data_IF_413380580302
#
_entry.id   IF_413380580302
#
_cell.length_a   1.000
_cell.length_b   1.000
_cell.length_c   1.000
_cell.angle_alpha   90.00
_cell.angle_beta   90.00
_cell.angle_gamma   90.00
#
_symmetry.space_group_name_H-M   'P 1'
#
loop_
_entity.id
_entity.type
_entity.pdbx_description
1 polymer ?
#
# COMPACT_ATOMS: atom_id res chain seq x y z
N UNK A 1 5.21 -13.62 5.05
CA UNK A 1 5.40 -12.11 4.71
C UNK A 1 4.61 -12.04 6.14
N UNK A 2 5.64 -10.39 6.44
CA UNK A 2 5.20 -10.10 7.80
C UNK A 2 5.11 -8.66 7.84
N UNK A 3 3.47 -8.04 8.25
CA UNK A 3 3.31 -6.90 8.32
C UNK A 3 3.00 -6.44 9.86
N UNK A 4 3.43 -5.33 9.97
CA UNK A 4 2.88 -4.06 10.86
C UNK A 4 1.29 -3.63 10.93
N UNK A 5 0.55 -3.52 11.48
CA UNK A 5 -0.92 -3.11 11.18
C UNK A 5 -0.71 -1.79 13.13
N UNK A 6 -1.06 -0.44 12.53
CA UNK A 6 -1.12 0.26 13.51
C UNK A 6 -2.29 1.30 12.84
N UNK A 7 -3.21 1.72 14.34
CA UNK A 7 -4.31 2.12 14.05
C UNK A 7 -3.73 4.12 14.42
N UNK A 8 -3.90 4.63 13.66
CA UNK A 8 -3.82 6.31 14.03
C UNK A 8 -5.18 7.24 13.98
N UNK A 9 -4.93 8.46 15.17
CA UNK A 9 -6.45 8.93 14.64
C UNK A 9 -6.26 9.42 13.04
N UNK A 10 -7.76 9.03 12.01
CA UNK A 10 -7.57 9.46 11.16
C UNK A 10 -7.42 8.55 9.83
N UNK A 11 -5.76 7.52 10.12
CA UNK A 11 -5.70 6.48 9.22
C UNK A 11 -5.54 5.28 10.20
N UNK A 12 -5.40 3.77 9.53
CA UNK A 12 -4.97 2.65 9.48
C UNK A 12 -3.71 2.71 8.54
N UNK A 13 -2.54 2.13 8.88
CA UNK A 13 -1.27 1.92 8.92
C UNK A 13 -0.87 0.58 8.37
N UNK A 14 -0.29 -0.15 7.52
CA UNK A 14 0.10 -1.24 7.20
C UNK A 14 1.42 -1.02 6.54
N UNK A 15 2.49 -1.32 7.30
CA UNK A 15 3.91 -1.21 6.92
C UNK A 15 4.61 -2.64 6.78
N UNK A 16 5.19 -2.70 5.30
CA UNK A 16 5.39 -4.05 4.86
C UNK A 16 7.03 -3.53 4.57
N UNK A 17 7.36 -4.63 5.34
CA UNK A 17 9.01 -4.29 5.62
C UNK A 17 10.10 -5.05 4.17
N UNK A 18 9.04 -5.83 3.67
CA UNK A 18 10.54 -6.74 2.41
C UNK A 18 9.81 -6.48 1.19
N UNK A 19 10.35 -6.51 0.05
CA UNK A 19 10.31 -6.58 -1.28
C UNK A 19 8.95 -7.49 -1.50
N UNK A 20 7.75 -7.16 -2.01
CA UNK A 20 6.75 -8.29 -2.76
C UNK A 20 7.48 -8.47 -4.14
N UNK A 21 7.92 -9.56 -3.84
CA UNK A 21 8.19 -10.50 -5.36
C UNK A 21 6.60 -10.99 -5.81
N UNK A 22 7.25 -12.21 -6.96
CA UNK A 22 6.01 -13.04 -7.42
C UNK A 22 5.14 -14.00 -6.68
N UNK A 23 6.73 -14.58 -5.45
CA UNK A 23 6.26 -15.14 -4.56
C UNK A 23 5.64 -15.05 -3.54
N UNK A 24 5.63 -13.73 -3.61
CA UNK A 24 4.61 -13.24 -2.27
C UNK A 24 3.46 -12.68 -2.80
N UNK A 25 3.10 -12.78 -3.61
CA UNK A 25 1.67 -12.14 -4.57
C UNK A 25 0.48 -12.35 -3.51
N UNK A 26 0.26 -13.54 -3.69
CA UNK A 26 -1.09 -13.94 -2.99
C UNK A 26 -0.72 -13.77 -1.40
N UNK A 27 -0.03 -14.08 -0.31
CA UNK A 27 0.30 -13.65 0.60
C UNK A 27 0.21 -12.19 1.19
N UNK A 28 0.64 -11.22 -0.07
CA UNK A 28 0.56 -9.86 0.19
C UNK A 28 -0.69 -9.16 0.19
N UNK A 29 -1.42 -9.95 -1.13
CA UNK A 29 -2.81 -9.57 -1.12
C UNK A 29 -4.24 -9.84 -0.18
N UNK A 30 -3.65 -11.12 0.66
CA UNK A 30 -4.74 -11.48 1.38
C UNK A 30 -4.15 -10.63 2.66
N UNK A 31 -2.98 -9.86 3.01
CA UNK A 31 -2.76 -9.68 4.01
C UNK A 31 -3.27 -8.25 3.79
N UNK A 32 -3.40 -7.12 2.82
CA UNK A 32 -3.91 -6.27 2.31
C UNK A 32 -5.38 -6.24 2.44
N UNK A 33 -6.20 -6.90 2.16
CA UNK A 33 -7.72 -7.68 1.79
C UNK A 33 -8.35 -7.89 3.42
N UNK A 34 -7.32 -8.40 4.09
CA UNK A 34 -7.50 -8.51 6.03
C UNK A 34 -7.31 -7.81 6.30
N UNK A 35 -6.58 -6.18 6.22
CA UNK A 35 -6.15 -5.08 6.59
C UNK A 35 -7.67 -4.27 6.15
N UNK A 36 -7.92 -4.05 5.37
CA UNK A 36 -9.19 -3.61 4.47
C UNK A 36 -10.51 -3.74 5.38
N UNK A 37 -10.71 -5.47 5.63
CA UNK A 37 -11.75 -5.76 6.13
C UNK A 37 -11.77 -5.11 8.14
N UNK A 38 -10.94 -4.90 8.25
CA UNK A 38 -10.61 -4.63 9.52
C UNK A 38 -10.12 -3.48 10.05
N UNK A 39 -10.46 -2.44 8.71
CA UNK A 39 -9.69 -0.87 8.68
C UNK A 39 -11.00 -0.17 9.61
N UNK A 40 -10.78 0.43 10.41
CA UNK A 40 -11.43 1.27 11.10
C UNK A 40 -11.70 2.28 10.94
N UNK A 41 -11.17 3.02 10.24
CA UNK A 41 -10.71 4.44 8.87
C UNK A 41 -11.33 4.29 7.95
N UNK A 42 -11.80 5.50 7.40
CA UNK A 42 -12.22 5.90 6.15
C UNK A 42 -10.63 6.01 4.90
N UNK A 43 -9.60 5.58 5.59
CA UNK A 43 -8.47 5.81 5.07
C UNK A 43 -7.37 4.69 5.68
N UNK A 44 -6.66 3.83 5.00
CA UNK A 44 -5.69 2.69 4.84
C UNK A 44 -4.16 2.93 4.14
N UNK A 45 -3.15 3.25 4.80
CA UNK A 45 -2.45 3.83 4.26
C UNK A 45 -1.40 2.37 4.45
N UNK A 46 -0.81 1.97 3.08
CA UNK A 46 0.30 1.33 2.79
C UNK A 46 1.70 1.85 3.07
N UNK A 47 2.97 1.10 4.06
CA UNK A 47 3.85 1.96 3.76
C UNK A 47 4.81 0.40 3.23
N UNK A 48 5.70 0.77 2.04
CA UNK A 48 6.49 -0.28 1.45
C UNK A 48 7.64 0.47 2.23
N UNK A 49 8.61 -0.06 2.78
CA UNK A 49 10.05 0.18 3.33
C UNK A 49 11.27 0.23 2.73
N UNK A 50 10.94 -0.94 1.79
CA UNK A 50 11.80 -1.68 0.59
C UNK A 50 12.01 -0.68 -0.38
N UNK A 51 13.44 0.48 -0.85
CA UNK A 51 13.08 0.94 -2.29
C UNK A 51 12.92 0.05 -3.25
N UNK A 52 12.98 -1.01 -2.96
CA UNK A 52 12.26 -2.22 -4.58
C UNK A 52 11.10 -2.06 -4.75
N UNK A 53 10.61 -1.83 -5.86
CA UNK A 53 8.76 -1.64 -6.19
C UNK A 53 8.86 -2.50 -7.37
N UNK A 54 8.47 -3.69 -7.38
CA UNK A 54 8.53 -4.78 -8.47
C UNK A 54 7.26 -4.56 -9.01
N UNK A 55 6.72 -5.33 -10.27
CA UNK A 55 5.90 -5.40 -10.94
C UNK A 55 4.78 -5.91 -9.80
N UNK A 56 4.67 -7.21 -9.31
CA UNK A 56 4.12 -7.98 -8.61
C UNK A 56 3.69 -6.52 -7.52
N UNK A 57 4.24 -6.26 -6.91
CA UNK A 57 3.95 -4.85 -5.32
C UNK A 57 2.60 -4.26 -6.13
N UNK A 58 3.13 -3.40 -7.47
CA UNK A 58 2.38 -2.54 -7.99
C UNK A 58 1.01 -3.11 -8.85
N UNK A 59 1.11 -4.75 -9.08
CA UNK A 59 -0.65 -5.33 -9.22
C UNK A 59 -1.29 -5.52 -7.77
N UNK A 60 -0.31 -5.90 -6.83
CA UNK A 60 -0.97 -6.15 -5.89
C UNK A 60 -1.73 -5.02 -5.23
N UNK A 61 -0.75 -3.46 -5.10
CA UNK A 61 -1.61 -2.52 -4.93
C UNK A 61 -2.79 -2.33 -5.49
N UNK A 62 -2.85 -2.67 -6.85
CA UNK A 62 -3.89 -2.15 -7.28
C UNK A 62 -5.10 -3.04 -7.31
N UNK A 63 -4.96 -3.94 -6.79
CA UNK A 63 -6.02 -5.04 -6.82
C UNK A 63 -6.29 -5.11 -5.48
N UNK A 64 -5.71 -4.27 -4.55
CA UNK A 64 -5.98 -4.22 -3.20
C UNK A 64 -6.75 -2.45 -3.07
N UNK A 65 -6.07 -2.04 -3.98
CA UNK A 65 -7.50 -0.31 -3.96
C UNK A 65 -8.52 -0.79 -4.76
N UNK A 66 -8.98 -1.83 -5.63
CA UNK A 66 -10.44 -1.53 -6.02
C UNK A 66 -11.10 -2.65 -4.72
N UNK A 67 -10.34 -3.50 -4.08
CA UNK A 67 -10.99 -4.23 -3.40
C UNK A 67 -11.11 -2.94 -1.76
N UNK A 68 -10.89 -1.78 -1.82
CA UNK A 68 -10.72 -0.94 -1.00
C UNK A 68 -12.21 -0.03 -1.52
N UNK A 69 -12.01 0.56 -2.83
CA UNK A 69 -13.08 0.97 -3.59
C UNK A 69 -14.30 0.58 -3.40
N UNK A 70 -14.78 -0.57 -3.81
CA UNK A 70 -15.69 -1.42 -3.18
C UNK A 70 -16.19 -1.60 -1.87
N UNK A 71 -15.48 -1.00 -1.01
CA UNK A 71 -16.24 -0.94 0.47
C UNK A 71 -15.99 0.51 1.07
N UNK A 72 -15.44 1.52 -0.07
CA UNK A 72 -15.40 3.06 -0.15
C UNK A 72 -14.48 3.31 1.23
N UNK A 73 -13.11 2.74 1.62
CA UNK A 73 -12.15 2.85 2.08
C UNK A 73 -11.46 3.93 0.79
N UNK A 74 -10.24 5.15 1.37
CA UNK A 74 -8.91 5.25 0.49
C UNK A 74 -8.19 4.46 0.60
N UNK A 75 -7.49 3.69 -0.25
CA UNK A 75 -6.18 2.84 0.16
C UNK A 75 -5.17 4.01 -0.41
N UNK A 76 -4.30 4.51 0.29
CA UNK A 76 -3.03 5.28 -0.11
C UNK A 76 -1.61 3.98 0.15
N UNK A 77 -0.50 4.73 -1.16
CA UNK A 77 0.49 4.20 -0.80
C UNK A 77 1.90 4.91 -0.40
N UNK A 78 2.73 4.73 0.41
CA UNK A 78 3.62 5.69 1.16
C UNK A 78 4.86 4.54 0.73
N UNK A 79 5.43 4.65 -0.74
CA UNK A 79 6.39 3.86 -0.90
C UNK A 79 7.73 4.61 -0.13
N UNK A 80 9.11 3.57 0.17
CA UNK A 80 10.19 5.11 0.00
C UNK A 80 10.54 5.72 -0.84
N UNK A 81 11.43 6.72 -0.24
CA UNK A 81 11.48 7.85 -0.99
C UNK A 81 12.07 7.25 -2.69
N UNK A 82 13.07 6.93 -2.73
CA UNK A 82 13.87 6.42 -4.09
C UNK A 82 12.49 5.66 -4.76
N UNK A 83 11.51 5.24 -4.06
CA UNK A 83 10.63 4.31 -5.65
C UNK A 83 9.91 5.47 -5.56
N UNK A 84 9.50 6.25 -4.61
CA UNK A 84 8.09 7.00 -5.04
C UNK A 84 8.13 7.81 -6.61
N UNK A 85 9.05 7.97 -7.61
CA UNK A 85 8.99 7.59 -8.68
C UNK A 85 8.38 7.34 -9.81
N UNK A 86 8.83 6.01 -9.25
CA UNK A 86 8.13 4.87 -9.98
C UNK A 86 6.89 4.55 -10.45
N UNK A 87 5.82 4.93 -8.99
CA UNK A 87 4.63 5.38 -9.33
C UNK A 87 4.27 6.18 -10.41
N UNK A 88 5.02 7.12 -10.53
CA UNK A 88 4.78 8.20 -11.52
C UNK A 88 4.62 8.30 -12.86
N UNK A 89 5.86 6.91 -13.46
CA UNK A 89 6.33 6.39 -14.37
C UNK A 89 5.26 5.66 -14.68
N UNK A 90 4.97 5.16 -14.26
CA UNK A 90 3.61 3.92 -14.07
C UNK A 90 2.35 4.16 -14.61
N UNK A 91 2.12 5.29 -14.34
CA UNK A 91 0.47 6.18 -14.18
C UNK A 91 -0.20 6.08 -13.16
N UNK A 92 0.25 5.50 -11.79
CA UNK A 92 0.08 5.27 -10.66
C UNK A 92 0.00 6.55 -9.52
N UNK A 93 -0.26 7.62 -10.06
CA UNK A 93 0.51 8.87 -8.68
C UNK A 93 -0.79 9.03 -7.76
N UNK A 94 -2.08 8.57 -8.20
CA UNK A 94 -3.38 8.75 -7.42
C UNK A 94 -3.19 7.08 -6.12
N UNK A 95 -2.47 6.76 -6.41
CA UNK A 95 -2.36 5.91 -5.44
C UNK A 95 -1.32 6.32 -4.10
N UNK A 96 -0.94 7.24 -4.75
CA UNK A 96 1.03 8.09 -3.85
C UNK A 96 -0.04 8.83 -1.98
N UNK A 97 0.16 8.30 -1.24
CA UNK A 97 0.07 9.07 -0.06
C UNK A 97 0.41 10.53 0.10
N UNK A 98 -0.64 11.69 -0.06
CA UNK A 98 -0.28 13.06 -0.73
C UNK A 98 0.47 13.75 0.86
N UNK A 99 0.74 13.12 2.25
CA UNK A 99 1.39 13.60 2.85
C UNK A 99 2.96 12.96 3.25
N UNK A 100 3.34 14.59 2.80
CA UNK A 100 5.30 14.62 2.90
C UNK A 100 5.68 13.96 1.36
N UNK A 101 5.32 14.70 0.38
CA UNK A 101 6.57 14.75 -0.71
C UNK A 101 7.20 15.90 0.09
N UNK A 102 8.08 15.90 1.65
CA UNK A 102 8.82 16.68 1.51
C UNK A 102 10.30 16.17 1.59
N UNK A 103 10.93 16.42 0.63
CA UNK A 103 12.17 16.08 0.33
C UNK A 103 13.64 16.24 1.79
#
# INVERSE_FOLDING_TARGET
MDALTRHTAGADLVEIPDVIDFEDREPALALLRAALDRCRQPLLVVRLTDPVVTVTALHVLSDAYDYAHDRGIVLRTRPDPAAAHIFRLVGLPHLLDPVRATA
#
